data_IF_705022853413
#
_entry.id   IF_705022853413
#
_cell.length_a   1.000
_cell.length_b   1.000
_cell.length_c   1.000
_cell.angle_alpha   90.00
_cell.angle_beta   90.00
_cell.angle_gamma   90.00
#
_symmetry.space_group_name_H-M   'P 1'
#
loop_
_entity.id
_entity.type
_entity.pdbx_description
1 polymer ?
#
# COMPACT_ATOMS: atom_id res chain seq x y z
N UNK A 1 -18.05 15.47 -3.57
CA UNK A 1 -16.99 15.92 -4.79
C UNK A 1 -16.87 14.65 -5.39
N UNK A 2 -16.55 15.03 -6.61
CA UNK A 2 -15.67 13.90 -6.76
C UNK A 2 -14.77 13.42 -6.89
N UNK A 3 -14.08 13.76 -5.94
CA UNK A 3 -12.69 13.17 -5.61
C UNK A 3 -12.09 11.80 -4.84
N UNK A 4 -11.07 11.67 -5.47
CA UNK A 4 -10.52 10.49 -4.58
C UNK A 4 -9.51 10.45 -3.31
N UNK A 5 -9.03 10.30 -2.15
CA UNK A 5 -7.99 10.43 -1.40
C UNK A 5 -7.35 9.32 -1.75
N UNK A 6 -5.71 9.26 -1.69
CA UNK A 6 -4.67 8.10 -1.64
C UNK A 6 -3.88 8.13 -0.80
N UNK A 7 -3.60 7.88 0.18
CA UNK A 7 -2.29 7.22 0.94
C UNK A 7 -1.57 6.03 0.73
N UNK A 8 -0.65 6.06 0.64
CA UNK A 8 0.52 4.98 0.99
C UNK A 8 2.22 4.92 1.91
N UNK A 9 2.22 3.82 3.16
CA UNK A 9 3.05 3.86 3.58
C UNK A 9 2.64 5.00 4.59
N UNK A 10 1.34 5.53 5.09
CA UNK A 10 1.52 6.81 6.30
C UNK A 10 1.90 7.86 5.29
N UNK A 11 1.69 8.21 4.58
CA UNK A 11 2.04 9.34 3.67
C UNK A 11 3.85 9.98 3.29
N UNK A 12 4.47 8.75 3.46
CA UNK A 12 6.12 9.07 3.33
C UNK A 12 6.48 8.73 1.55
N UNK A 13 5.34 8.53 1.02
CA UNK A 13 5.68 7.77 0.08
C UNK A 13 4.16 8.00 -1.02
N UNK A 14 4.19 8.17 -2.84
CA UNK A 14 3.38 7.77 -3.03
C UNK A 14 3.77 6.56 -4.10
N UNK A 15 3.34 5.57 -3.79
CA UNK A 15 4.11 4.07 -4.17
C UNK A 15 3.08 3.26 -4.35
N UNK A 16 2.90 1.73 -4.57
CA UNK A 16 2.34 0.80 -3.78
C UNK A 16 1.08 0.64 -5.13
N UNK A 17 0.03 -0.48 -4.63
CA UNK A 17 -1.21 -0.34 -4.91
C UNK A 17 -1.78 1.08 -4.93
N UNK A 18 -1.60 1.90 -4.71
CA UNK A 18 -2.40 2.83 -4.33
C UNK A 18 -1.93 3.75 -5.31
N UNK A 19 -0.68 3.80 -5.57
CA UNK A 19 -0.20 4.40 -6.99
C UNK A 19 -0.83 3.56 -8.51
N UNK A 20 -0.89 2.60 -8.54
CA UNK A 20 -1.32 1.64 -9.83
C UNK A 20 -2.81 1.84 -9.61
N UNK A 21 -3.53 2.22 -9.07
CA UNK A 21 -4.80 2.31 -9.26
C UNK A 21 -5.01 3.84 -9.13
N UNK A 22 -4.34 5.08 -8.34
CA UNK A 22 -4.55 6.85 -8.85
C UNK A 22 -3.85 6.89 -10.42
N UNK A 23 -2.92 5.93 -10.90
CA UNK A 23 -2.68 6.03 -12.61
C UNK A 23 -3.62 5.76 -13.16
N UNK A 24 -4.29 4.70 -13.14
CA UNK A 24 -5.03 3.99 -14.00
C UNK A 24 -6.63 5.26 -13.79
N UNK A 25 -6.69 5.47 -12.53
CA UNK A 25 -7.79 6.60 -12.61
C UNK A 25 -7.97 7.68 -13.23
N UNK A 26 -6.75 7.90 -13.04
CA UNK A 26 -5.87 9.17 -14.13
C UNK A 26 -6.34 9.19 -15.53
N UNK A 27 -5.81 7.71 -16.17
CA UNK A 27 -6.56 7.40 -17.72
C UNK A 27 -7.97 7.09 -18.01
N UNK A 28 -8.81 6.62 -17.06
CA UNK A 28 -9.95 6.56 -17.73
C UNK A 28 -10.71 7.47 -16.77
N UNK A 29 -10.52 8.67 -15.85
CA UNK A 29 -11.30 9.10 -15.45
C UNK A 29 -10.90 10.55 -14.57
N UNK A 30 -9.89 11.30 -15.95
CA UNK A 30 -9.11 12.14 -15.71
C UNK A 30 -10.01 13.34 -15.11
N UNK A 31 -11.48 13.39 -14.79
CA UNK A 31 -12.11 14.95 -13.84
C UNK A 31 -12.14 14.31 -12.80
N UNK A 32 -11.55 12.90 -11.96
CA UNK A 32 -11.81 12.88 -11.22
C UNK A 32 -10.30 13.71 -10.45
N UNK A 33 -10.62 14.72 -9.04
CA UNK A 33 -9.90 15.20 -8.41
C UNK A 33 -8.84 14.07 -7.20
N UNK A 34 -7.39 14.05 -7.52
CA UNK A 34 -6.81 13.12 -6.66
C UNK A 34 -6.02 13.66 -5.63
N UNK A 35 -6.48 13.61 -4.61
CA UNK A 35 -5.65 13.96 -3.28
C UNK A 35 -4.65 12.70 -2.79
N UNK A 36 -2.93 13.30 -3.02
CA UNK A 36 -2.16 12.29 -2.00
C UNK A 36 -2.13 12.92 -0.29
N UNK A 37 -2.32 12.23 0.27
CA UNK A 37 -1.92 12.11 1.74
C UNK A 37 -0.18 12.32 1.39
N UNK A 38 0.32 12.98 2.33
CA UNK A 38 1.88 13.30 2.08
C UNK A 38 2.13 13.47 3.91
N UNK A 39 3.55 13.17 4.43
CA UNK A 39 4.34 13.11 5.48
C UNK A 39 4.58 15.06 5.33
N UNK A 40 5.02 15.58 4.28
CA UNK A 40 5.66 16.88 3.77
C UNK A 40 5.63 16.95 2.27
N UNK A 41 5.57 18.21 1.94
CA UNK A 41 5.07 18.69 0.68
C UNK A 41 6.37 18.14 -0.58
N UNK A 42 7.83 17.75 0.42
CA UNK A 42 9.10 17.77 -0.69
C UNK A 42 8.89 15.82 -1.22
N UNK A 43 7.82 15.21 -0.47
CA UNK A 43 7.70 14.17 -1.38
C UNK A 43 6.57 13.76 -2.43
N UNK A 44 7.22 13.57 -3.65
CA UNK A 44 6.63 13.28 -4.87
C UNK A 44 5.25 12.92 -5.36
N UNK A 45 4.50 13.19 -5.83
CA UNK A 45 3.08 12.30 -6.20
C UNK A 45 2.85 12.57 -7.15
N UNK A 46 2.14 11.72 -8.05
CA UNK A 46 2.18 11.67 -9.38
C UNK A 46 1.02 12.84 -10.04
N UNK A 47 1.88 13.20 -11.69
CA UNK A 47 1.36 14.48 -11.87
C UNK A 47 0.08 14.52 -12.21
N UNK A 48 -0.45 15.76 -12.31
CA UNK A 48 -2.15 15.98 -12.03
C UNK A 48 -2.89 15.71 -10.78
N UNK A 49 -2.13 15.20 -9.72
CA UNK A 49 -2.41 15.07 -8.21
C UNK A 49 -2.19 16.15 -7.36
N UNK A 50 -2.99 16.04 -6.80
CA UNK A 50 -2.38 17.24 -5.34
C UNK A 50 -2.20 16.56 -4.21
N UNK A 51 -0.73 17.10 -3.79
CA UNK A 51 -0.43 17.16 -2.39
C UNK A 51 -1.20 17.51 -1.46
N UNK A 52 -1.13 16.96 -0.20
CA UNK A 52 -1.87 17.00 1.12
C UNK A 52 -1.42 16.93 1.90
N UNK A 53 -0.15 17.67 2.59
CA UNK A 53 0.33 17.44 4.17
C UNK A 53 -0.50 17.16 4.76
N UNK A 54 -0.20 15.63 5.81
CA UNK A 54 -0.98 15.25 6.88
C UNK A 54 -1.00 16.13 8.05
N UNK A 55 -2.22 15.98 8.62
CA UNK A 55 -3.11 16.81 9.48
C UNK A 55 -3.43 18.31 9.59
N UNK A 56 -2.80 18.84 8.49
CA UNK A 56 -3.59 20.06 7.93
C UNK A 56 -4.82 20.51 7.60
N UNK A 57 -5.47 21.50 7.67
CA UNK A 57 -6.73 21.75 7.06
C UNK A 57 -6.96 21.72 5.70
N UNK A 58 -6.57 21.94 4.86
CA UNK A 58 -6.47 20.88 3.51
C UNK A 58 -6.47 19.51 3.29
N UNK A 59 -5.27 18.69 4.36
CA UNK A 59 -5.63 17.51 4.05
C UNK A 59 -6.46 16.85 4.91
N UNK A 60 -7.14 17.59 6.17
CA UNK A 60 -8.44 17.21 7.07
C UNK A 60 -9.99 17.59 6.05
N UNK A 61 -9.99 18.62 5.14
CA UNK A 61 -10.45 18.52 3.78
C UNK A 61 -10.55 17.80 2.71
N UNK A 62 -9.65 17.81 2.10
CA UNK A 62 -9.21 16.62 1.55
C UNK A 62 -9.86 14.96 1.71
N UNK A 63 -9.50 14.79 2.93
CA UNK A 63 -9.89 13.11 3.38
C UNK A 63 -11.85 13.29 3.24
N UNK A 64 -12.54 14.68 4.02
CA UNK A 64 -13.53 14.78 4.36
C UNK A 64 -14.57 14.45 3.23
N UNK A 65 -13.75 15.35 1.75
CA UNK A 65 -14.88 15.78 0.33
C UNK A 65 -14.53 14.47 -0.15
N UNK A 66 -13.37 13.82 -0.21
CA UNK A 66 -13.48 12.08 -0.98
C UNK A 66 -14.44 11.54 -1.36
N UNK A 67 -14.94 10.72 -1.81
CA UNK A 67 -15.86 9.86 -1.62
C UNK A 67 -15.44 8.53 -1.31
N UNK A 68 -13.94 8.49 -2.21
CA UNK A 68 -13.41 7.01 -1.77
C UNK A 68 -11.72 7.39 -1.17
N UNK A 69 -11.55 6.34 -0.01
CA UNK A 69 -10.24 6.60 0.59
C UNK A 69 -9.33 5.42 -0.45
N UNK A 70 -8.40 5.46 -0.49
CA UNK A 70 -7.45 4.30 -1.13
C UNK A 70 -6.11 4.51 -0.39
N UNK A 71 -5.84 2.77 0.76
CA UNK A 71 -4.84 2.84 1.56
C UNK A 71 -4.48 2.03 1.40
N UNK A 72 -2.66 2.06 1.76
CA UNK A 72 -2.46 0.62 2.04
C UNK A 72 -1.81 -0.17 3.32
N UNK A 73 -1.97 0.95 4.33
CA UNK A 73 -1.62 0.93 5.53
C UNK A 73 -2.72 1.42 6.65
N UNK A 74 -2.52 1.83 7.61
CA UNK A 74 -3.81 1.82 8.85
C UNK A 74 -4.04 3.09 8.53
N UNK A 75 -5.12 3.72 9.31
CA UNK A 75 -5.90 5.44 8.66
C UNK A 75 -5.78 5.31 9.71
N UNK A 76 -4.10 6.62 9.71
CA UNK A 76 -4.24 7.92 10.48
C UNK A 76 -5.28 8.48 11.51
N UNK A 77 -4.93 9.12 12.60
CA UNK A 77 -5.45 10.14 13.28
C UNK A 77 -6.69 9.82 13.12
N UNK A 78 -7.76 10.34 14.19
CA UNK A 78 -9.18 10.08 14.36
C UNK A 78 -9.73 10.21 12.99
N UNK A 79 -10.54 9.27 12.17
CA UNK A 79 -11.50 9.17 11.20
C UNK A 79 -12.50 8.50 11.42
N UNK A 80 -13.51 8.95 11.32
CA UNK A 80 -15.33 9.22 10.98
C UNK A 80 -15.51 9.14 10.01
N UNK A 81 -15.86 7.59 9.34
CA UNK A 81 -16.50 7.63 7.48
C UNK A 81 -17.70 8.50 7.53
N UNK A 82 -17.70 9.30 6.94
CA UNK A 82 -18.89 10.04 6.21
C UNK A 82 -19.72 9.18 5.64
N UNK A 83 -21.20 9.15 5.60
CA UNK A 83 -22.29 9.05 4.57
C UNK A 83 -21.70 8.79 3.52
N UNK A 84 -21.86 7.49 2.62
CA UNK A 84 -21.75 7.69 0.96
C UNK A 84 -20.35 7.55 0.91
N UNK A 85 -19.09 7.96 1.98
CA UNK A 85 -17.83 7.55 1.79
C UNK A 85 -17.68 5.74 1.61
N UNK A 86 -16.67 5.53 0.86
CA UNK A 86 -16.22 4.35 1.22
C UNK A 86 -14.58 4.28 1.40
N UNK A 87 -13.65 2.68 1.97
CA UNK A 87 -12.30 2.69 2.41
C UNK A 87 -12.25 1.56 2.07
N UNK A 88 -11.05 1.50 0.76
CA UNK A 88 -10.43 0.05 0.05
C UNK A 88 -9.45 0.23 0.63
N UNK A 89 -8.56 -1.09 1.47
CA UNK A 89 -7.33 -1.09 1.73
C UNK A 89 -6.99 -1.92 1.22
N UNK A 90 -6.01 -1.65 0.25
CA UNK A 90 -4.94 -2.31 -0.63
C UNK A 90 -4.01 -3.19 -0.43
N UNK A 91 -3.93 -3.22 1.02
CA UNK A 91 -2.56 -3.71 1.60
C UNK A 91 -1.21 -3.74 0.86
N UNK A 92 -0.49 -4.08 1.40
CA UNK A 92 0.95 -4.11 0.69
C UNK A 92 2.16 -5.38 0.72
N UNK A 93 1.62 -6.65 0.79
CA UNK A 93 2.69 -7.39 0.81
C UNK A 93 1.86 -9.03 1.22
N UNK A 94 2.30 -9.85 0.62
CA UNK A 94 1.96 -11.22 1.32
C UNK A 94 2.54 -11.41 2.69
N UNK A 95 1.21 -11.80 3.60
CA UNK A 95 1.31 -11.90 4.66
C UNK A 95 1.73 -12.97 5.65
N UNK A 96 3.41 -12.75 5.38
CA UNK A 96 4.30 -13.97 5.87
C UNK A 96 4.71 -14.14 7.31
N UNK A 97 4.47 -12.54 7.92
CA UNK A 97 4.96 -12.76 9.32
C UNK A 97 3.50 -12.80 9.98
N UNK A 98 3.55 -12.91 11.11
CA UNK A 98 2.29 -13.10 12.07
C UNK A 98 1.87 -11.55 12.19
N UNK A 99 0.90 -11.48 11.95
CA UNK A 99 -0.09 -9.87 11.53
C UNK A 99 -1.22 -9.97 12.77
N UNK A 100 -1.34 -8.42 13.07
CA UNK A 100 -2.44 -8.30 14.11
C UNK A 100 -2.65 -9.42 15.24
N UNK A 101 -4.33 -9.72 15.22
CA UNK A 101 -4.24 -10.70 16.30
C UNK A 101 -3.58 -11.69 16.18
N UNK A 102 -3.14 -12.50 15.41
CA UNK A 102 -2.04 -13.73 14.82
C UNK A 102 -0.55 -13.44 15.60
N UNK A 103 -0.52 -12.53 15.96
CA UNK A 103 0.74 -12.00 16.52
C UNK A 103 0.52 -12.77 18.06
N UNK A 104 1.61 -13.20 19.05
CA UNK A 104 2.03 -14.30 19.71
C UNK A 104 1.27 -13.32 21.17
N UNK A 105 0.70 -13.98 22.31
CA UNK A 105 0.45 -13.40 23.47
C UNK A 105 -1.07 -12.67 22.97
N UNK A 106 -2.48 -12.68 24.43
CA UNK A 106 -3.67 -11.94 24.05
C UNK A 106 -3.05 -10.35 24.75
N UNK A 107 -3.20 -9.26 23.58
CA UNK A 107 -3.61 -8.05 23.94
C UNK A 107 -4.83 -7.62 23.59
N UNK A 108 -5.45 -7.30 25.02
CA UNK A 108 -6.45 -6.68 24.46
C UNK A 108 -6.96 -5.33 23.53
N UNK A 109 -5.13 -4.21 23.79
CA UNK A 109 -5.62 -3.09 23.52
C UNK A 109 -5.19 -3.67 22.05
N UNK A 110 -4.48 -4.28 21.35
CA UNK A 110 -4.19 -4.85 20.34
C UNK A 110 -5.29 -5.15 19.33
N UNK A 111 -6.44 -5.74 20.45
CA UNK A 111 -7.58 -6.68 19.85
C UNK A 111 -8.24 -5.48 19.26
N UNK A 112 -8.45 -4.15 20.19
CA UNK A 112 -9.67 -3.15 20.32
C UNK A 112 -9.20 -2.44 19.16
N UNK A 113 -7.87 -2.28 18.88
CA UNK A 113 -7.26 -1.45 17.91
C UNK A 113 -7.29 -1.74 16.51
N UNK A 114 -6.93 -3.62 16.38
CA UNK A 114 -7.76 -3.73 14.41
C UNK A 114 -9.13 -4.09 15.18
N UNK A 115 -9.34 -4.63 15.51
CA UNK A 115 -11.33 -4.30 15.20
C UNK A 115 -11.43 -3.12 15.01
N UNK A 116 -11.43 -1.65 15.60
CA UNK A 116 -11.41 -0.79 15.38
C UNK A 116 -10.92 0.00 14.03
N UNK A 117 -9.96 -0.68 13.30
CA UNK A 117 -9.33 -0.33 12.05
C UNK A 117 -9.85 -0.74 11.25
N UNK A 118 -9.79 -2.19 11.44
CA UNK A 118 -10.59 -3.63 10.02
C UNK A 118 -12.06 -2.82 10.17
N UNK A 119 -12.78 -2.23 10.90
CA UNK A 119 -14.27 -1.73 10.62
C UNK A 119 -14.26 -0.38 10.18
N UNK A 120 -13.24 0.38 9.71
CA UNK A 120 -13.16 1.29 8.79
C UNK A 120 -12.83 1.08 6.99
N UNK A 121 -12.67 0.12 6.74
CA UNK A 121 -12.78 -0.80 5.74
C UNK A 121 -13.98 -1.58 4.78
N UNK A 122 -13.93 -0.66 3.91
CA UNK A 122 -15.55 -1.21 3.31
C UNK A 122 -15.11 -2.35 2.30
N UNK A 123 -13.88 -2.14 1.88
CA UNK A 123 -13.55 -3.57 0.87
C UNK A 123 -11.81 -3.54 1.28
N UNK A 124 -11.37 -4.99 0.93
CA UNK A 124 -10.05 -5.34 1.31
C UNK A 124 -9.66 -6.19 -0.12
N UNK A 125 -8.75 -5.31 -0.60
CA UNK A 125 -8.00 -6.51 -2.13
C UNK A 125 -6.92 -7.56 -1.12
N UNK A 126 -6.38 -8.52 -1.55
CA UNK A 126 -5.83 -9.48 -1.50
C UNK A 126 -4.98 -9.81 -3.01
N UNK A 127 -3.90 -10.37 -2.80
CA UNK A 127 -3.14 -10.92 -3.95
C UNK A 127 -3.82 -12.09 -4.62
N UNK A 128 -3.86 -12.86 -3.50
CA UNK A 128 -4.41 -14.47 -3.30
C UNK A 128 -5.10 -14.89 -2.67
N UNK A 129 -5.99 -16.31 -2.47
CA UNK A 129 -6.55 -16.98 -1.67
C UNK A 129 -5.71 -17.14 -0.37
N UNK A 130 -4.49 -17.43 -0.30
CA UNK A 130 -3.41 -17.53 0.88
C UNK A 130 -3.10 -15.98 1.66
N UNK A 131 -3.41 -15.19 0.72
CA UNK A 131 -3.50 -13.71 1.31
C UNK A 131 -4.89 -13.57 1.78
N UNK A 132 -5.80 -13.68 1.17
CA UNK A 132 -7.02 -13.35 1.75
C UNK A 132 -7.46 -14.04 2.96
N UNK A 133 -7.06 -15.34 3.10
CA UNK A 133 -7.37 -16.29 4.04
C UNK A 133 -6.57 -15.89 5.38
N UNK A 134 -5.40 -15.67 5.13
CA UNK A 134 -4.31 -14.55 6.42
C UNK A 134 -4.88 -13.02 6.79
N UNK A 135 -5.69 -12.05 6.08
CA UNK A 135 -5.61 -11.12 6.22
C UNK A 135 -7.27 -11.33 6.70
N UNK A 136 -8.31 -11.96 6.27
CA UNK A 136 -9.37 -12.13 7.12
C UNK A 136 -9.60 -12.51 8.62
N UNK A 137 -8.83 -12.73 8.87
CA UNK A 137 -8.36 -14.06 10.29
C UNK A 137 -7.62 -12.40 11.39
N UNK A 138 -6.82 -12.35 10.85
CA UNK A 138 -5.55 -11.16 11.22
C UNK A 138 -6.28 -10.39 11.76
N UNK A 139 -6.94 -9.76 11.19
CA UNK A 139 -8.10 -8.48 10.99
C UNK A 139 -9.30 -8.62 11.49
N UNK A 140 -9.86 -9.61 11.77
CA UNK A 140 -11.00 -10.24 11.93
C UNK A 140 -12.34 -9.55 11.42
N UNK A 141 -11.72 -9.77 9.67
CA UNK A 141 -13.03 -9.52 8.46
C UNK A 141 -13.57 -10.31 8.55
N UNK A 142 -14.36 -10.50 9.45
CA UNK A 142 -15.41 -11.83 8.60
C UNK A 142 -16.73 -11.45 8.68
N UNK A 143 -17.86 -12.06 7.89
CA UNK A 143 -19.04 -11.65 7.71
C UNK A 143 -19.68 -11.59 9.23
N UNK A 144 -19.54 -12.80 9.89
CA UNK A 144 -20.35 -12.96 11.73
C UNK A 144 -20.54 -11.76 12.36
N UNK A 145 -19.55 -10.83 12.66
CA UNK A 145 -18.77 -9.57 13.26
C UNK A 145 -19.67 -8.23 12.46
N UNK A 146 -19.84 -8.49 11.12
CA UNK A 146 -20.08 -7.29 10.59
C UNK A 146 -21.84 -7.26 9.95
N UNK A 147 -22.69 -6.13 10.78
CA UNK A 147 -23.83 -6.24 9.94
C UNK A 147 -24.06 -5.53 8.35
N UNK A 148 -22.70 -5.62 7.70
CA UNK A 148 -22.80 -5.25 6.80
C UNK A 148 -21.67 -6.22 5.57
N UNK A 149 -21.95 -6.81 4.87
CA UNK A 149 -21.08 -7.87 4.08
C UNK A 149 -19.45 -6.99 2.89
N UNK A 150 -18.31 -6.98 3.16
CA UNK A 150 -17.16 -6.25 3.53
C UNK A 150 -16.68 -7.41 2.59
N UNK A 151 -16.63 -7.37 1.04
CA UNK A 151 -15.73 -8.07 -0.02
C UNK A 151 -14.40 -8.22 0.46
N UNK A 152 -13.76 -9.04 0.22
CA UNK A 152 -12.20 -9.64 -0.26
C UNK A 152 -12.22 -9.99 -1.59
N UNK A 153 -11.64 -8.46 -2.48
CA UNK A 153 -11.33 -8.64 -3.43
C UNK A 153 -10.05 -9.68 -3.90
N UNK A 154 -9.95 -10.43 -4.71
CA UNK A 154 -8.99 -11.63 -5.41
C UNK A 154 -8.27 -11.18 -6.24
N UNK A 155 -7.76 -10.28 -6.52
CA UNK A 155 -7.33 -9.67 -8.28
C UNK A 155 -5.95 -9.20 -8.42
N UNK A 156 -5.11 -9.57 -7.57
CA UNK A 156 -3.59 -9.55 -7.30
C UNK A 156 -3.24 -8.33 -6.77
N UNK A 157 -2.38 -7.80 -6.72
CA UNK A 157 -1.86 -6.40 -6.95
C UNK A 157 -1.41 -5.67 -8.45
N UNK A 158 -2.32 -4.22 -8.34
CA UNK A 158 -2.31 -3.50 -9.03
C UNK A 158 -0.52 -3.05 -9.74
N UNK A 159 0.14 -2.92 -8.31
CA UNK A 159 1.26 -2.43 -9.08
C UNK A 159 1.99 -3.77 -9.55
N UNK A 160 1.63 -4.87 -9.58
CA UNK A 160 2.56 -5.98 -10.11
C UNK A 160 2.22 -5.87 -11.29
N UNK A 161 1.03 -5.52 -12.29
CA UNK A 161 0.49 -5.60 -13.49
C UNK A 161 1.95 -4.58 -14.17
N UNK A 162 2.70 -3.46 -13.35
CA UNK A 162 3.82 -2.90 -14.19
C UNK A 162 5.00 -4.51 -15.05
N UNK A 163 5.04 -5.02 -14.27
CA UNK A 163 5.58 -6.56 -14.58
C UNK A 163 5.07 -7.23 -16.01
N UNK A 164 4.31 -6.81 -16.16
CA UNK A 164 3.86 -7.35 -18.06
C UNK A 164 3.30 -6.41 -18.57
N UNK A 165 3.77 -5.20 -18.45
CA UNK A 165 4.05 -4.11 -19.46
C UNK A 165 5.31 -3.83 -20.19
N UNK A 166 5.88 -4.03 -21.32
CA UNK A 166 7.11 -3.47 -21.88
C UNK A 166 6.56 -2.15 -22.41
N UNK A 167 6.99 -1.38 -21.70
CA UNK A 167 7.17 -0.03 -21.97
C UNK A 167 8.23 0.65 -21.70
N UNK A 168 9.13 -0.09 -22.10
CA UNK A 168 10.98 0.51 -21.85
C UNK A 168 11.05 1.00 -21.01
N UNK A 169 10.80 0.50 -19.58
CA UNK A 169 10.65 1.00 -18.74
C UNK A 169 12.44 -0.21 -17.79
N UNK A 170 12.23 -0.78 -18.21
CA UNK A 170 13.51 -1.92 -18.44
C UNK A 170 14.96 -1.34 -18.53
N UNK A 171 14.44 -0.76 -20.21
CA UNK A 171 16.13 -0.38 -20.81
C UNK A 171 16.33 0.76 -20.07
N UNK A 172 15.37 1.94 -19.86
CA UNK A 172 16.04 3.13 -19.21
C UNK A 172 16.19 3.19 -17.48
N UNK A 173 15.98 2.31 -16.81
CA UNK A 173 16.22 1.82 -15.68
C UNK A 173 17.67 1.07 -15.51
N UNK A 174 18.13 0.11 -16.88
CA UNK A 174 19.65 -0.30 -16.93
C UNK A 174 20.25 1.23 -17.36
N UNK A 175 20.10 1.83 -18.02
CA UNK A 175 20.54 3.00 -18.39
C UNK A 175 21.05 3.88 -17.31
N UNK A 176 19.80 4.60 -16.45
CA UNK A 176 20.20 4.89 -15.39
C UNK A 176 20.93 4.76 -14.32
N UNK A 177 21.07 3.16 -14.46
CA UNK A 177 21.90 2.35 -13.34
C UNK A 177 23.14 2.46 -13.66
N UNK A 178 23.71 2.42 -14.58
CA UNK A 178 24.50 2.32 -15.87
C UNK A 178 25.23 0.51 -16.10
N UNK A 179 24.17 0.10 -16.01
CA UNK A 179 23.96 -1.45 -15.88
C UNK A 179 24.18 -1.84 -17.64
N UNK A 180 25.62 -2.35 -17.89
CA UNK A 180 26.20 -2.66 -19.50
C UNK A 180 24.68 -3.75 -19.93
N UNK A 181 25.00 -3.49 -21.02
CA UNK A 181 24.15 -4.60 -21.75
C UNK A 181 24.56 -6.23 -21.88
N UNK A 182 23.57 -6.72 -21.89
CA UNK A 182 23.81 -8.57 -21.34
C UNK A 182 24.39 -8.55 -19.91
N UNK A 183 24.85 -7.94 -19.16
CA UNK A 183 24.57 -8.15 -18.08
C UNK A 183 23.26 -8.76 -17.21
N UNK A 184 23.75 -9.74 -16.32
CA UNK A 184 23.07 -9.88 -15.60
C UNK A 184 23.07 -9.79 -14.40
N UNK A 185 21.69 -9.26 -13.75
CA UNK A 185 21.26 -8.04 -12.53
C UNK A 185 20.75 -9.46 -11.29
N UNK A 186 21.42 -9.16 -9.94
CA UNK A 186 21.42 -9.88 -8.79
C UNK A 186 20.73 -8.84 -8.02
N UNK A 187 19.38 -8.63 -7.94
CA UNK A 187 19.05 -7.70 -7.06
C UNK A 187 19.32 -8.18 -5.20
N UNK A 188 19.83 -7.68 -4.70
CA UNK A 188 20.13 -8.78 -2.83
C UNK A 188 19.33 -7.08 -2.00
N UNK A 189 17.97 -7.21 -1.41
CA UNK A 189 17.14 -6.45 -0.98
C UNK A 189 16.79 -7.00 0.38
N UNK A 190 17.53 -7.04 1.45
CA UNK A 190 17.48 -7.52 2.83
C UNK A 190 15.78 -7.01 3.35
N UNK A 191 14.81 -7.84 3.78
CA UNK A 191 14.37 -7.10 4.93
C UNK A 191 14.74 -6.28 6.37
N UNK A 192 14.29 -5.24 6.36
CA UNK A 192 14.41 -4.57 7.46
C UNK A 192 14.53 -5.32 8.92
N UNK A 193 15.09 -4.93 10.06
CA UNK A 193 14.86 -5.70 11.36
C UNK A 193 15.22 -4.73 12.17
N UNK A 194 13.97 -4.87 13.15
CA UNK A 194 14.12 -3.47 14.15
C UNK A 194 15.06 -3.58 15.00
N UNK A 195 15.88 -5.04 15.27
CA UNK A 195 17.00 -5.63 16.62
C UNK A 195 18.11 -5.34 15.84
N UNK A 196 17.96 -4.21 14.59
CA UNK A 196 19.56 -4.67 13.64
C UNK A 196 19.76 -2.83 13.02
N UNK A 197 21.02 -2.13 13.19
CA UNK A 197 21.30 -0.94 12.70
C UNK A 197 22.49 -1.45 11.53
N UNK A 198 22.76 -2.31 11.66
CA UNK A 198 23.48 -3.37 10.12
C UNK A 198 22.84 -3.16 9.04
N UNK A 199 23.07 -3.10 7.63
CA UNK A 199 23.25 -4.09 6.57
C UNK A 199 23.69 -5.50 6.52
N UNK A 200 22.45 -6.25 6.66
CA UNK A 200 22.70 -7.59 6.20
C UNK A 200 23.54 -7.56 5.26
N UNK A 201 25.09 -8.23 5.24
CA UNK A 201 26.06 -8.14 4.26
C UNK A 201 25.51 -9.72 3.86
N UNK A 202 25.07 -10.12 2.74
CA UNK A 202 25.33 -11.55 2.10
C UNK A 202 26.83 -11.64 1.94
N UNK A 203 26.87 -12.80 2.66
CA UNK A 203 28.04 -13.65 2.87
C UNK A 203 28.03 -14.40 1.41
N UNK A 204 29.07 -14.49 0.71
CA UNK A 204 28.87 -15.44 -0.43
C UNK A 204 28.56 -14.35 -2.09
N UNK A 205 28.31 -12.97 -1.65
CA UNK A 205 28.29 -12.25 -2.69
C UNK A 205 29.25 -12.13 -4.13
N UNK A 206 30.73 -12.29 -3.43
CA UNK A 206 31.73 -12.10 -4.18
C UNK A 206 32.05 -13.84 -5.06
N UNK A 207 31.81 -14.86 -4.54
CA UNK A 207 31.47 -15.91 -4.82
C UNK A 207 30.78 -16.17 -6.10
N UNK A 208 28.90 -15.68 -5.44
CA UNK A 208 28.20 -16.04 -6.34
C UNK A 208 28.24 -14.73 -7.38
N UNK A 209 28.89 -13.67 -7.92
CA UNK A 209 29.18 -12.94 -9.08
C UNK A 209 30.28 -13.61 -9.73
N UNK A 210 30.93 -14.10 -9.26
CA UNK A 210 32.18 -15.10 -9.98
C UNK A 210 31.53 -16.12 -10.66
N UNK A 211 30.64 -16.99 -10.60
CA UNK A 211 29.55 -18.01 -11.19
C UNK A 211 28.55 -17.16 -12.12
N UNK A 212 27.94 -16.30 -12.11
CA UNK A 212 27.13 -15.25 -13.15
C UNK A 212 28.02 -14.85 -14.79
#
# INVERSE_FOLDING_TARGET
>A
ENAVFFESFYGRNASCNPLAIGRELARVAPHVTRYWSVIDLSVQVPEGAIAVGEGSPGWGRARAASRLLVVNDWLRRRYHQRHGQRVLQTWHGTPLKRLALHRPGFDPRRAIAVWRESRRWDALLAQNEYSAAILRRAYAFLPVFALKSRPVWIEGYPRNDALLIDDGARAETRALLGIPDGARVVLYAPTWRDDRTEIVEFAGARELAADL
#
